data_IF_964591975470
#
_entry.id   IF_964591975470
#
_cell.length_a   1.000
_cell.length_b   1.000
_cell.length_c   1.000
_cell.angle_alpha   90.00
_cell.angle_beta   90.00
_cell.angle_gamma   90.00
#
_symmetry.space_group_name_H-M   'P 1'
#
loop_
_entity.id
_entity.type
_entity.pdbx_description
1 polymer ?
#
# COMPACT_ATOMS: atom_id res chain seq x y z
N UNK A 1 12.85 0.29 -7.07
CA UNK A 1 12.90 1.16 -6.05
C UNK A 1 11.65 2.10 -6.08
N UNK A 2 10.86 2.23 -4.68
CA UNK A 2 9.82 3.08 -4.77
C UNK A 2 9.76 4.45 -4.05
N UNK A 3 10.96 5.01 -3.48
CA UNK A 3 11.38 5.99 -2.99
C UNK A 3 10.21 5.47 -1.53
N UNK A 4 10.40 4.22 -0.70
CA UNK A 4 9.29 3.84 0.43
C UNK A 4 9.96 3.46 0.94
N UNK A 5 10.17 3.25 2.72
CA UNK A 5 9.97 2.60 3.75
C UNK A 5 8.56 1.45 4.45
N UNK A 6 8.77 0.12 3.43
CA UNK A 6 7.95 -0.37 4.25
C UNK A 6 8.28 -1.15 6.00
N UNK A 7 6.93 -1.15 6.25
CA UNK A 7 6.89 -1.63 7.84
C UNK A 7 5.65 -2.63 7.67
N UNK A 8 6.07 -3.67 8.12
CA UNK A 8 5.00 -5.11 7.91
C UNK A 8 4.71 -5.74 9.22
N UNK A 9 3.94 -5.60 9.82
CA UNK A 9 3.51 -6.51 10.90
C UNK A 9 3.07 -8.21 10.42
N UNK A 10 3.85 -8.96 10.59
CA UNK A 10 3.15 -10.44 10.17
C UNK A 10 1.68 -11.04 10.79
N UNK A 11 1.68 -9.92 12.08
CA UNK A 11 -0.08 -10.85 13.07
C UNK A 11 -0.56 -9.96 12.30
N UNK A 12 -0.88 -8.82 12.16
CA UNK A 12 -1.93 -8.61 11.66
C UNK A 12 -2.21 -8.23 9.80
N UNK A 13 -0.77 -9.12 9.48
CA UNK A 13 -1.11 -8.97 8.04
C UNK A 13 -1.29 -7.48 7.55
N UNK A 14 -0.64 -6.71 8.35
CA UNK A 14 -0.36 -4.93 7.34
C UNK A 14 0.78 -3.99 6.88
N UNK A 15 0.76 -3.55 6.61
CA UNK A 15 1.84 -2.70 5.74
C UNK A 15 1.50 -1.84 6.04
N UNK A 16 2.87 -0.72 6.79
CA UNK A 16 2.81 0.36 5.83
C UNK A 16 3.57 1.16 5.36
N UNK A 17 3.89 1.80 4.28
CA UNK A 17 4.50 2.88 3.85
C UNK A 17 5.04 3.70 4.05
N UNK A 18 6.28 4.91 3.98
CA UNK A 18 6.39 5.77 4.19
C UNK A 18 7.01 5.99 3.51
N UNK A 19 6.62 7.33 2.54
CA UNK A 19 7.25 8.26 1.24
C UNK A 19 8.28 8.79 2.00
N UNK A 20 9.80 8.40 1.14
CA UNK A 20 11.16 9.06 1.36
C UNK A 20 10.98 10.43 1.11
N UNK A 21 10.63 11.73 1.34
CA UNK A 21 10.51 12.92 0.58
C UNK A 21 11.59 13.61 -0.27
N UNK A 22 12.68 12.96 -0.27
CA UNK A 22 13.54 13.03 -0.52
C UNK A 22 14.03 12.74 -1.73
N UNK A 23 14.35 13.79 -2.94
CA UNK A 23 14.20 13.23 -4.37
C UNK A 23 15.17 14.37 -5.05
N UNK A 24 16.01 13.38 -5.86
CA UNK A 24 17.22 14.50 -6.20
C UNK A 24 16.97 14.43 -7.86
N UNK A 25 16.18 15.70 -8.63
CA UNK A 25 16.33 15.71 -9.62
C UNK A 25 17.99 15.94 -10.72
N UNK A 26 18.56 15.99 -9.61
CA UNK A 26 20.30 16.49 -10.76
C UNK A 26 21.18 15.28 -10.66
N UNK A 27 20.11 13.75 -10.33
CA UNK A 27 21.36 12.66 -10.21
C UNK A 27 20.78 11.95 -11.67
N UNK A 28 19.89 12.17 -12.55
CA UNK A 28 19.68 11.48 -13.95
C UNK A 28 19.32 13.07 -14.69
N UNK A 29 19.24 12.62 -15.79
CA UNK A 29 18.30 13.91 -16.90
C UNK A 29 17.13 13.10 -17.20
N UNK A 30 16.00 13.78 -15.81
CA UNK A 30 14.77 13.72 -15.89
C UNK A 30 13.99 14.34 -16.55
N UNK A 31 14.34 15.27 -17.88
CA UNK A 31 13.47 16.07 -19.10
C UNK A 31 12.04 15.21 -19.16
N UNK A 32 11.52 15.45 -18.73
CA UNK A 32 9.82 14.87 -19.26
C UNK A 32 9.17 13.36 -18.47
N UNK A 33 10.31 13.14 -17.42
CA UNK A 33 9.74 12.06 -16.82
C UNK A 33 9.51 12.19 -15.58
N UNK A 34 7.99 11.71 -15.29
CA UNK A 34 7.66 12.15 -14.04
C UNK A 34 8.38 11.41 -12.46
N UNK A 35 8.71 10.57 -12.76
CA UNK A 35 9.73 9.62 -11.59
C UNK A 35 10.68 9.30 -11.71
N UNK A 36 11.40 10.52 -12.01
CA UNK A 36 13.32 10.88 -11.94
C UNK A 36 13.08 11.40 -10.64
N UNK A 37 14.56 10.91 -9.87
CA UNK A 37 14.91 11.63 -9.22
C UNK A 37 14.50 10.97 -7.21
N UNK A 38 15.19 9.58 -7.28
CA UNK A 38 14.67 8.68 -6.26
C UNK A 38 15.68 8.83 -5.30
N UNK A 39 15.79 8.43 -3.99
CA UNK A 39 17.22 9.23 -3.15
C UNK A 39 17.86 7.70 -2.60
N UNK A 40 17.26 6.70 -3.16
CA UNK A 40 17.45 5.71 -3.52
C UNK A 40 17.79 4.89 -1.79
N UNK A 41 17.38 4.69 -1.13
CA UNK A 41 17.56 4.15 0.06
C UNK A 41 18.08 3.26 0.10
N UNK A 42 19.18 2.59 0.76
CA UNK A 42 20.18 1.68 1.16
C UNK A 42 20.08 0.69 2.16
N UNK A 43 20.42 1.51 3.30
CA UNK A 43 20.85 0.29 4.42
C UNK A 43 19.91 1.07 5.77
N UNK A 44 19.83 0.38 6.79
CA UNK A 44 18.91 0.64 7.65
C UNK A 44 19.27 0.19 8.87
N UNK A 45 18.85 1.00 10.11
CA UNK A 45 19.56 0.33 11.25
C UNK A 45 17.86 0.86 12.25
N UNK A 46 17.27 -0.39 13.01
CA UNK A 46 16.46 0.00 13.35
C UNK A 46 16.99 0.49 15.12
N UNK A 47 16.34 1.09 15.96
CA UNK A 47 16.24 1.65 17.20
C UNK A 47 14.79 1.85 17.55
N UNK A 48 14.87 0.63 18.81
CA UNK A 48 13.16 1.01 19.25
C UNK A 48 12.04 1.20 18.30
N UNK A 49 11.75 2.52 18.13
CA UNK A 49 10.41 2.27 17.28
C UNK A 49 11.01 3.69 16.25
N UNK A 50 12.08 3.45 16.21
CA UNK A 50 12.52 4.71 14.92
C UNK A 50 13.66 3.43 13.88
N UNK A 51 13.32 3.79 12.39
CA UNK A 51 14.28 3.45 11.66
C UNK A 51 14.87 4.62 10.58
N UNK A 52 16.59 4.27 11.52
CA UNK A 52 17.06 5.01 10.50
C UNK A 52 17.66 4.70 8.99
N UNK A 53 17.75 5.13 8.05
CA UNK A 53 18.45 4.53 6.77
C UNK A 53 19.15 5.87 5.86
N UNK A 54 19.82 5.17 4.93
CA UNK A 54 20.62 5.77 4.41
C UNK A 54 20.40 6.52 2.73
N UNK A 55 20.56 7.90 2.39
CA UNK A 55 19.63 8.48 1.37
C UNK A 55 20.99 8.46 0.46
N UNK A 56 21.10 7.52 -0.47
CA UNK A 56 22.78 7.75 -1.38
C UNK A 56 22.74 8.58 -2.30
N UNK A 57 21.71 9.02 -2.54
CA UNK A 57 22.17 10.01 -4.00
C UNK A 57 22.16 11.32 -3.32
N UNK A 58 21.20 11.29 -1.79
CA UNK A 58 20.78 12.70 -1.57
C UNK A 58 22.13 13.18 -0.27
N UNK A 59 23.29 11.99 -0.57
CA UNK A 59 24.08 12.08 0.90
C UNK A 59 23.42 12.36 2.07
N UNK A 60 22.37 12.03 2.31
CA UNK A 60 21.51 12.10 3.88
C UNK A 60 21.09 11.12 4.94
N UNK A 61 21.17 11.25 5.86
CA UNK A 61 20.16 10.14 6.72
C UNK A 61 19.14 10.52 7.01
N UNK A 62 18.25 9.71 6.74
CA UNK A 62 16.49 9.32 7.09
C UNK A 62 15.92 9.00 8.23
N UNK A 63 14.82 9.30 8.59
CA UNK A 63 14.41 8.46 9.96
C UNK A 63 12.74 8.45 9.91
N UNK A 64 12.46 7.13 10.13
CA UNK A 64 10.70 6.95 10.33
C UNK A 64 10.87 6.64 11.95
N UNK A 65 9.69 7.68 12.35
CA UNK A 65 9.73 6.95 13.84
C UNK A 65 7.66 6.61 13.82
N UNK A 66 7.86 5.02 14.34
CA UNK A 66 6.69 4.18 14.05
C UNK A 66 5.83 4.67 15.13
N UNK A 67 6.41 5.54 16.34
CA UNK A 67 5.61 5.36 17.31
C UNK A 67 4.58 7.26 16.99
N UNK A 68 4.87 7.82 16.07
CA UNK A 68 3.80 8.92 15.51
C UNK A 68 2.40 8.10 14.84
N UNK A 69 1.98 8.37 15.25
CA UNK A 69 -0.02 7.70 15.13
C UNK A 69 -0.14 8.02 14.04
N UNK A 70 -0.86 7.05 13.06
CA UNK A 70 -1.12 6.98 11.26
C UNK A 70 -2.38 8.23 11.74
N UNK A 71 -2.73 8.61 10.20
CA UNK A 71 -3.22 9.56 10.18
C UNK A 71 -4.59 9.25 9.62
N UNK A 72 -4.53 7.56 9.60
CA UNK A 72 -5.67 6.66 9.17
C UNK A 72 -5.27 4.99 9.54
N UNK A 73 -6.61 4.48 9.64
CA UNK A 73 -6.32 3.04 9.52
C UNK A 73 -7.38 2.21 8.50
N UNK A 74 -7.06 1.06 7.74
CA UNK A 74 -7.38 0.08 7.08
C UNK A 74 -8.01 -0.92 7.60
N UNK A 75 -9.18 -1.63 7.50
CA UNK A 75 -9.78 -2.99 7.75
C UNK A 75 -10.67 -3.52 6.72
N UNK A 76 -10.46 -4.85 6.28
CA UNK A 76 -11.52 -5.57 5.57
C UNK A 76 -12.51 -6.37 6.10
N UNK A 77 -13.76 -6.69 5.63
CA UNK A 77 -14.78 -7.42 6.20
C UNK A 77 -14.92 -8.99 6.07
N UNK A 78 -13.66 -9.22 4.98
CA UNK A 78 -13.21 -10.40 5.16
C UNK A 78 -11.46 -10.94 5.26
N UNK A 79 -10.53 -11.58 5.62
CA UNK A 79 -9.57 -11.66 5.64
C UNK A 79 -9.07 -13.44 4.47
N UNK A 80 -10.14 -13.89 4.26
CA UNK A 80 -9.87 -14.63 2.82
C UNK A 80 -11.30 -15.02 2.49
N UNK A 81 -11.04 -15.67 1.32
CA UNK A 81 -11.69 -15.76 0.21
C UNK A 81 -11.61 -16.72 -0.46
N UNK A 82 -12.66 -17.44 -1.18
CA UNK A 82 -12.02 -18.68 -1.96
C UNK A 82 -13.34 -18.21 -3.54
N UNK A 83 -12.75 -18.40 -4.55
CA UNK A 83 -13.31 -18.42 -6.19
C UNK A 83 -12.96 -18.92 -6.78
N UNK A 84 -14.07 -20.01 -7.55
CA UNK A 84 -13.91 -20.52 -8.62
C UNK A 84 -13.19 -19.63 -10.00
N UNK A 85 -12.74 -19.92 -10.83
CA UNK A 85 -12.31 -19.31 -12.23
C UNK A 85 -13.59 -18.71 -12.55
N UNK A 86 -13.21 -17.09 -13.30
CA UNK A 86 -14.60 -16.73 -13.65
C UNK A 86 -15.24 -15.82 -12.40
N UNK A 87 -14.98 -16.58 -11.25
CA UNK A 87 -15.93 -15.67 -9.93
C UNK A 87 -15.55 -14.35 -9.71
N UNK A 88 -16.37 -13.43 -9.43
CA UNK A 88 -16.35 -12.86 -8.17
C UNK A 88 -16.70 -12.47 -6.98
N UNK A 89 -16.04 -12.29 -6.30
CA UNK A 89 -16.35 -11.19 -4.30
C UNK A 89 -16.27 -10.22 -4.43
N UNK A 90 -17.01 -9.79 -3.42
CA UNK A 90 -17.11 -8.26 -3.01
C UNK A 90 -16.48 -8.12 -2.06
N UNK A 91 -15.36 -7.34 -2.11
CA UNK A 91 -15.02 -7.22 -0.28
C UNK A 91 -15.09 -5.42 -0.08
N UNK A 92 -15.47 -5.13 1.41
CA UNK A 92 -15.30 -3.73 2.09
C UNK A 92 -14.39 -3.08 2.87
N UNK A 93 -14.03 -2.66 2.06
CA UNK A 93 -12.81 -1.85 2.28
C UNK A 93 -13.08 -1.03 3.11
N UNK A 94 -12.57 -0.68 4.24
CA UNK A 94 -13.20 0.53 5.66
C UNK A 94 -11.80 1.08 5.99
N UNK A 95 -11.83 2.31 5.80
CA UNK A 95 -11.04 3.37 6.27
C UNK A 95 -11.47 4.33 7.06
N UNK A 96 -10.63 4.03 8.44
CA UNK A 96 -10.85 5.27 9.71
C UNK A 96 -10.07 6.05 9.74
N UNK A 97 -10.78 7.38 9.50
CA UNK A 97 -10.14 8.85 9.88
C UNK A 97 -9.37 8.76 11.00
N UNK A 98 -8.10 9.06 11.48
CA UNK A 98 -7.64 9.40 12.81
C UNK A 98 -7.18 10.85 12.68
N UNK A 99 -7.02 11.20 11.91
CA UNK A 99 -7.07 12.85 11.56
C UNK A 99 -8.00 13.65 11.69
N UNK A 100 -7.94 14.94 12.48
CA UNK A 100 -8.98 15.69 12.93
C UNK A 100 -9.42 16.47 11.56
N UNK A 101 -9.03 16.25 9.98
CA UNK A 101 -9.20 16.93 8.95
C UNK A 101 -9.47 15.70 7.70
N UNK A 102 -10.47 16.16 6.88
CA UNK A 102 -10.52 15.37 5.85
C UNK A 102 -9.47 15.32 5.28
N UNK A 103 -8.80 13.95 4.52
CA UNK A 103 -7.51 13.48 3.57
C UNK A 103 -8.13 13.14 2.36
N UNK A 104 -7.43 13.82 1.01
CA UNK A 104 -7.62 13.26 0.01
C UNK A 104 -6.67 11.81 0.14
N UNK A 105 -7.12 10.85 -0.37
CA UNK A 105 -6.65 9.83 -0.44
C UNK A 105 -7.67 8.88 -1.80
N UNK A 106 -6.34 7.99 -2.15
CA UNK A 106 -6.44 6.85 -3.31
C UNK A 106 -6.84 5.53 -2.63
N UNK A 107 -7.14 4.36 -3.41
CA UNK A 107 -7.19 3.06 -3.05
C UNK A 107 -5.62 2.58 -3.57
N UNK A 108 -5.14 1.71 -2.75
CA UNK A 108 -3.69 0.87 -2.64
C UNK A 108 -4.45 -0.62 -3.02
N UNK A 109 -3.67 -1.22 -4.20
CA UNK A 109 -4.29 -2.47 -4.58
C UNK A 109 -2.99 -3.48 -5.01
N UNK A 110 -3.07 -4.30 -4.90
CA UNK A 110 -2.09 -5.25 -5.65
C UNK A 110 -1.87 -6.56 -5.29
N UNK A 111 -1.64 -7.66 -6.22
CA UNK A 111 -1.66 -8.99 -6.03
C UNK A 111 -0.55 -9.66 -6.03
N UNK A 112 -0.54 -10.73 -5.34
CA UNK A 112 0.93 -11.32 -5.81
C UNK A 112 0.94 -12.70 -6.52
N UNK A 113 -0.64 -12.43 -7.26
CA UNK A 113 -0.57 -13.15 -8.73
C UNK A 113 0.21 -12.93 -9.91
N UNK A 114 0.37 -13.80 -10.53
CA UNK A 114 1.14 -13.66 -12.08
C UNK A 114 0.41 -13.55 -12.77
N UNK A 115 0.85 -13.36 -14.16
CA UNK A 115 -0.46 -13.20 -15.70
C UNK A 115 -1.63 -12.80 -15.02
N UNK A 116 -2.14 -11.78 -14.39
CA UNK A 116 -3.62 -11.33 -14.16
C UNK A 116 -4.19 -12.04 -13.87
N UNK A 117 -4.08 -13.29 -13.15
CA UNK A 117 -5.04 -14.53 -12.57
C UNK A 117 -6.10 -13.92 -11.82
N UNK A 118 -5.70 -13.00 -10.63
CA UNK A 118 -6.55 -11.90 -9.88
C UNK A 118 -6.65 -10.35 -10.66
N UNK A 119 -7.98 -9.77 -11.40
CA UNK A 119 -8.37 -8.71 -11.67
C UNK A 119 -8.97 -8.56 -10.39
N UNK A 120 -8.45 -6.79 -9.95
CA UNK A 120 -8.92 -5.89 -8.72
C UNK A 120 -9.48 -4.71 -9.15
N UNK A 121 -11.10 -4.30 -9.06
CA UNK A 121 -11.58 -3.64 -9.45
C UNK A 121 -12.14 -2.31 -8.43
N UNK A 122 -11.66 -0.76 -8.50
CA UNK A 122 -12.17 0.01 -7.56
C UNK A 122 -12.46 0.91 -7.67
N UNK A 123 -12.74 1.99 -7.04
CA UNK A 123 -13.07 3.73 -6.92
C UNK A 123 -11.87 3.93 -6.71
N UNK A 124 -10.46 4.35 -7.29
CA UNK A 124 -9.74 4.71 -7.56
C UNK A 124 -9.10 5.95 -5.91
N UNK A 125 -9.78 7.27 -6.36
CA UNK A 125 -9.95 8.65 -5.51
C UNK A 125 -10.88 8.78 -4.51
N UNK A 126 -10.57 9.16 -3.30
CA UNK A 126 -11.38 9.84 -2.84
C UNK A 126 -11.38 10.39 -1.48
N UNK A 127 -12.22 11.08 -0.99
CA UNK A 127 -12.24 12.02 0.30
C UNK A 127 -12.16 11.26 1.45
N UNK A 128 -11.73 11.55 2.66
CA UNK A 128 -11.76 10.56 3.73
C UNK A 128 -12.01 11.79 4.43
N UNK A 129 -13.79 11.90 4.86
CA UNK A 129 -14.27 12.41 5.76
C UNK A 129 -13.47 12.37 7.72
N UNK A 130 -14.16 12.81 8.25
CA UNK A 130 -14.19 12.75 9.46
C UNK A 130 -14.80 11.29 10.11
N UNK A 131 -15.88 11.19 9.60
CA UNK A 131 -16.65 9.65 9.69
C UNK A 131 -15.75 8.46 9.18
N UNK A 132 -14.66 8.63 8.80
CA UNK A 132 -14.69 7.28 7.71
C UNK A 132 -15.14 7.16 6.47
N UNK A 133 -14.67 6.07 5.26
CA UNK A 133 -15.11 5.89 4.31
C UNK A 133 -15.41 3.96 4.18
N UNK A 134 -16.20 3.69 3.54
CA UNK A 134 -15.85 2.13 2.66
C UNK A 134 -16.00 2.52 1.28
N UNK A 135 -15.10 1.59 1.15
CA UNK A 135 -14.78 1.36 -0.14
C UNK A 135 -15.35 -0.15 -0.73
N UNK A 136 -16.26 -0.38 -1.59
CA UNK A 136 -16.44 -1.67 -2.59
C UNK A 136 -15.19 -2.01 -3.37
N UNK A 137 -14.34 -3.10 -2.77
CA UNK A 137 -13.28 -3.83 -3.66
C UNK A 137 -13.88 -5.10 -4.30
N UNK A 138 -13.58 -4.98 -6.30
CA UNK A 138 -14.39 -6.08 -6.58
C UNK A 138 -12.99 -7.05 -6.99
N UNK A 139 -12.90 -8.28 -6.23
CA UNK A 139 -11.93 -9.22 -6.93
C UNK A 139 -12.54 -10.45 -7.80
N UNK A 140 -12.06 -10.58 -9.12
CA UNK A 140 -12.34 -11.22 -10.07
C UNK A 140 -11.13 -12.79 -10.06
N UNK A 141 -11.75 -14.02 -9.86
CA UNK A 141 -10.27 -15.06 -10.71
C UNK A 141 -10.49 -14.80 -12.20
N UNK A 142 -9.69 -15.02 -13.00
CA UNK A 142 -9.69 -15.19 -14.32
C UNK A 142 -10.43 -16.40 -14.69
N UNK A 143 -10.78 -16.23 -16.00
CA UNK A 143 -11.28 -17.84 -16.45
C UNK A 143 -10.15 -18.31 -16.43
N UNK A 144 -8.92 -18.23 -16.80
CA UNK A 144 -7.77 -18.50 -17.33
C UNK A 144 -6.82 -19.09 -15.93
N UNK A 145 -7.23 -18.56 -14.92
CA UNK A 145 -6.57 -18.51 -13.73
C UNK A 145 -5.46 -19.81 -13.17
N UNK A 146 -4.52 -19.60 -12.86
CA UNK A 146 -3.97 -20.70 -12.09
C UNK A 146 -4.52 -21.01 -10.42
N UNK A 147 -4.61 -22.42 -10.37
CA UNK A 147 -5.02 -22.61 -8.94
C UNK A 147 -4.46 -22.60 -8.00
N UNK A 148 -4.88 -21.74 -6.85
CA UNK A 148 -3.57 -21.73 -5.78
C UNK A 148 -4.32 -20.44 -5.15
N UNK A 149 -2.98 -20.67 -3.76
CA UNK A 149 -3.43 -19.56 -2.93
C UNK A 149 -2.55 -18.06 -3.00
N UNK A 150 -3.16 -17.07 -3.31
CA UNK A 150 -2.80 -15.51 -3.32
C UNK A 150 -2.95 -14.86 -2.20
N UNK A 151 -2.12 -13.91 -1.93
CA UNK A 151 -1.80 -12.16 -1.10
C UNK A 151 -2.65 -11.43 -2.35
N UNK A 152 -3.94 -10.34 -1.71
CA UNK A 152 -3.93 -9.15 -2.26
C UNK A 152 -3.90 -8.47 -1.30
N UNK A 153 -3.05 -7.13 -1.32
CA UNK A 153 -3.34 -6.24 -0.81
C UNK A 153 -3.94 -5.37 -0.73
N UNK A 154 -5.36 -4.57 0.12
CA UNK A 154 -5.36 -3.30 0.11
C UNK A 154 -5.88 -2.23 1.07
N UNK A 155 -5.84 -1.44 0.63
CA UNK A 155 -5.45 -0.40 1.62
C UNK A 155 -5.74 1.36 0.82
N UNK A 156 -5.31 2.07 1.26
CA UNK A 156 -5.46 3.37 0.94
C UNK A 156 -3.75 4.12 1.17
N UNK A 157 -3.66 4.96 0.22
CA UNK A 157 -2.35 6.22 0.42
C UNK A 157 -2.66 7.28 0.12
N UNK A 158 -1.68 7.77 0.86
CA UNK A 158 -1.90 9.58 0.34
C UNK A 158 0.02 10.11 -0.43
N UNK A 159 0.30 11.33 -0.23
CA UNK A 159 1.48 11.37 -0.78
C UNK A 159 2.73 11.18 0.36
N UNK A 160 2.37 11.22 1.47
CA UNK A 160 3.22 10.60 2.59
C UNK A 160 3.22 9.32 2.93
N UNK A 161 2.15 8.35 3.04
CA UNK A 161 1.88 7.28 3.40
C UNK A 161 0.94 6.25 3.07
N UNK A 162 1.41 5.05 2.79
CA UNK A 162 0.31 4.03 2.52
C UNK A 162 0.23 3.32 3.73
N UNK A 163 -1.46 3.12 4.05
CA UNK A 163 -1.71 1.68 5.06
C UNK A 163 -2.06 0.68 4.09
N UNK A 164 -2.42 -0.58 4.76
CA UNK A 164 -2.95 -1.40 4.01
C UNK A 164 -2.91 -3.09 4.74
N UNK A 165 -4.04 -3.86 4.25
CA UNK A 165 -3.87 -4.91 5.02
C UNK A 165 -3.81 -6.25 3.63
N UNK A 166 -3.33 -7.47 3.74
CA UNK A 166 -3.22 -8.71 3.06
C UNK A 166 -4.12 -9.36 3.11
N UNK A 167 -5.23 -9.57 2.25
CA UNK A 167 -6.04 -10.61 2.76
C UNK A 167 -5.80 -12.21 2.23
N UNK A 168 -6.42 -13.23 2.17
CA UNK A 168 -5.84 -14.45 1.24
C UNK A 168 -6.87 -14.72 0.57
N UNK A 169 -6.75 -14.99 -1.03
CA UNK A 169 -7.63 -15.58 -2.26
C UNK A 169 -6.89 -16.60 -2.61
N UNK A 170 -7.87 -17.76 -2.67
CA UNK A 170 -7.88 -19.04 -2.93
C UNK A 170 -8.88 -19.75 -4.27
N UNK A 171 -7.99 -19.39 -5.70
CA UNK A 171 -8.75 -20.09 -6.39
C UNK A 171 -8.73 -21.79 -6.50
N UNK A 172 -9.53 -22.02 -6.45
CA UNK A 172 -10.22 -23.52 -6.97
C UNK A 172 -10.38 -24.06 -8.36
#
# INVERSE_FOLDING_TARGET
NANRIGVFNPSSETLVEYTVPSRNPNWADCEGIEYCGLAQVFDFAVDGKKIWFTEWVENNIGVVDTSIPLPFSVDTDKEEITLEKGQTAQIMLKITNRSSKAIDASVNSSSTSTFSDIIITHENNFLLSDSGTTITVEITASEYALSGTHKVLLGAYTDDIAVSQFITVTIV
#
